data_IF_328046422299
#
_entry.id   IF_328046422299
#
_cell.length_a   1.000
_cell.length_b   1.000
_cell.length_c   1.000
_cell.angle_alpha   90.00
_cell.angle_beta   90.00
_cell.angle_gamma   90.00
#
_symmetry.space_group_name_H-M   'P 1'
#
loop_
_entity.id
_entity.type
_entity.pdbx_description
1 polymer ?
#
# COMPACT_ATOMS: atom_id res chain seq x y z
N UNK A 1 -8.27 -22.52 -29.17
CA UNK A 1 -9.41 -21.83 -28.96
C UNK A 1 -10.69 -22.22 -27.94
N UNK A 2 -11.23 -23.13 -28.21
CA UNK A 2 -12.74 -23.55 -28.10
C UNK A 2 -12.60 -24.37 -26.64
N UNK A 3 -11.60 -25.22 -26.70
CA UNK A 3 -11.29 -25.70 -25.35
C UNK A 3 -10.95 -25.06 -24.00
N UNK A 4 -10.50 -24.21 -23.96
CA UNK A 4 -10.13 -23.11 -23.04
C UNK A 4 -11.96 -22.11 -22.72
N UNK A 5 -12.83 -22.28 -23.84
CA UNK A 5 -13.83 -21.51 -23.52
C UNK A 5 -14.57 -22.62 -23.18
N UNK A 6 -14.97 -23.69 -23.22
CA UNK A 6 -15.28 -24.88 -22.61
C UNK A 6 -15.33 -24.93 -20.59
N UNK A 7 -13.97 -25.35 -20.80
CA UNK A 7 -13.06 -25.12 -19.31
C UNK A 7 -13.52 -23.52 -18.45
N UNK A 8 -14.24 -22.73 -19.62
CA UNK A 8 -14.43 -21.50 -18.65
C UNK A 8 -16.01 -21.57 -18.12
N UNK A 9 -16.81 -21.38 -19.12
CA UNK A 9 -18.12 -22.02 -18.84
C UNK A 9 -18.42 -23.42 -18.04
N UNK A 10 -17.58 -24.18 -17.88
CA UNK A 10 -17.53 -25.66 -16.66
C UNK A 10 -17.35 -25.12 -15.44
N UNK A 11 -16.12 -24.11 -15.26
CA UNK A 11 -15.81 -23.43 -14.11
C UNK A 11 -17.01 -22.55 -13.49
N UNK A 12 -17.72 -21.86 -14.48
CA UNK A 12 -18.29 -20.54 -14.24
C UNK A 12 -19.64 -21.29 -13.76
N UNK A 13 -20.52 -22.78 -13.95
CA UNK A 13 -21.69 -23.23 -14.11
C UNK A 13 -21.61 -23.76 -12.51
N UNK A 14 -20.27 -24.06 -12.51
CA UNK A 14 -19.71 -25.09 -11.06
C UNK A 14 -19.89 -24.21 -10.02
N UNK A 15 -19.27 -22.99 -9.75
CA UNK A 15 -18.98 -21.99 -9.34
C UNK A 15 -20.72 -21.30 -8.56
N UNK A 16 -21.42 -21.30 -9.62
CA UNK A 16 -22.81 -20.74 -9.85
C UNK A 16 -24.05 -22.18 -9.19
N UNK A 17 -23.28 -23.25 -9.32
CA UNK A 17 -24.18 -24.60 -8.84
C UNK A 17 -23.58 -24.67 -7.13
N UNK A 18 -22.25 -24.19 -6.87
CA UNK A 18 -21.81 -24.23 -5.63
C UNK A 18 -22.40 -23.10 -4.32
N UNK A 19 -22.31 -22.06 -4.78
CA UNK A 19 -23.43 -20.75 -4.46
C UNK A 19 -24.77 -20.72 -4.21
N UNK A 20 -25.33 -21.16 -5.37
CA UNK A 20 -26.67 -21.44 -5.41
C UNK A 20 -27.31 -22.56 -4.38
N UNK A 21 -26.39 -23.74 -4.57
CA UNK A 21 -26.61 -24.72 -3.31
C UNK A 21 -26.63 -24.60 -2.09
N UNK A 22 -25.85 -23.54 -1.35
CA UNK A 22 -24.85 -22.92 -0.10
C UNK A 22 -26.13 -22.29 0.16
N UNK A 23 -26.86 -21.46 -0.54
CA UNK A 23 -27.57 -20.15 0.05
C UNK A 23 -29.24 -20.52 -0.01
N UNK A 24 -29.90 -21.54 0.02
CA UNK A 24 -30.70 -22.16 0.45
C UNK A 24 -31.05 -22.42 1.69
N UNK A 25 -32.29 -21.35 2.03
CA UNK A 25 -32.40 -21.38 3.37
C UNK A 25 -33.49 -22.39 4.27
N UNK A 26 -32.70 -23.20 5.13
CA UNK A 26 -33.31 -24.37 5.51
C UNK A 26 -32.56 -25.77 5.89
N UNK A 27 -30.98 -25.22 5.48
CA UNK A 27 -30.06 -26.62 5.92
C UNK A 27 -29.37 -26.48 6.95
N UNK A 28 -29.40 -26.95 8.18
CA UNK A 28 -28.01 -27.36 9.22
C UNK A 28 -26.86 -27.50 8.35
N UNK A 29 -26.15 -26.08 8.95
CA UNK A 29 -24.68 -25.76 8.08
C UNK A 29 -23.63 -27.02 9.12
N UNK A 30 -23.05 -27.80 8.78
CA UNK A 30 -21.72 -28.43 9.15
C UNK A 30 -21.73 -28.28 10.93
N UNK A 31 -21.57 -29.49 11.54
CA UNK A 31 -21.29 -29.45 13.46
C UNK A 31 -20.25 -28.64 12.99
N UNK A 32 -20.74 -27.43 13.89
CA UNK A 32 -20.47 -27.00 15.37
C UNK A 32 -19.44 -28.11 16.31
N UNK A 33 -18.35 -28.00 16.62
CA UNK A 33 -18.02 -28.71 18.31
C UNK A 33 -18.86 -27.67 19.14
N UNK A 34 -20.09 -27.45 19.22
CA UNK A 34 -20.78 -26.81 20.51
C UNK A 34 -20.60 -27.45 21.62
N UNK A 35 -19.65 -27.14 22.48
CA UNK A 35 -19.16 -27.30 23.97
C UNK A 35 -20.75 -26.92 24.55
N UNK A 36 -20.29 -28.11 25.57
CA UNK A 36 -21.22 -28.52 26.34
C UNK A 36 -21.60 -27.58 27.41
N UNK A 37 -22.74 -26.42 27.33
CA UNK A 37 -23.43 -25.30 28.03
C UNK A 37 -24.46 -25.89 29.07
N UNK A 38 -23.78 -25.98 30.47
CA UNK A 38 -24.27 -26.14 31.58
C UNK A 38 -25.67 -25.37 31.82
N UNK A 39 -26.65 -25.41 32.67
CA UNK A 39 -27.96 -25.49 33.20
C UNK A 39 -28.23 -23.86 33.17
N UNK A 40 -29.23 -23.40 33.39
CA UNK A 40 -29.85 -22.13 33.91
C UNK A 40 -31.11 -21.98 33.96
N UNK A 41 -31.85 -22.51 35.20
CA UNK A 41 -33.16 -21.75 36.17
C UNK A 41 -34.54 -21.05 35.08
N UNK A 42 -35.06 -21.82 34.99
CA UNK A 42 -37.04 -21.31 35.11
C UNK A 42 -37.69 -21.86 35.95
N UNK A 43 -38.46 -21.90 37.21
CA UNK A 43 -39.30 -22.16 38.05
C UNK A 43 -40.87 -22.88 37.67
N UNK A 44 -40.84 -24.12 38.51
CA UNK A 44 -42.32 -24.50 38.64
C UNK A 44 -42.63 -24.88 39.99
N UNK A 45 -44.20 -24.78 40.91
CA UNK A 45 -44.26 -24.80 42.10
C UNK A 45 -44.11 -26.05 42.95
N UNK A 46 -43.93 -25.69 44.07
CA UNK A 46 -44.46 -26.09 45.45
C UNK A 46 -45.12 -27.67 45.58
N UNK A 47 -44.01 -28.73 45.97
CA UNK A 47 -44.69 -29.57 46.88
C UNK A 47 -43.99 -30.37 47.95
N UNK A 48 -44.35 -30.07 49.31
CA UNK A 48 -44.10 -30.35 50.16
C UNK A 48 -43.88 -32.02 50.50
N UNK A 49 -42.70 -32.40 51.21
CA UNK A 49 -42.87 -33.71 52.03
C UNK A 49 -41.76 -33.74 53.11
N UNK A 50 -42.35 -34.08 54.15
CA UNK A 50 -41.80 -34.24 55.47
C UNK A 50 -40.65 -34.58 55.76
N UNK A 51 -40.08 -33.82 56.94
CA UNK A 51 -39.00 -33.99 57.75
C UNK A 51 -38.70 -35.27 58.13
N UNK A 52 -37.79 -36.09 57.66
CA UNK A 52 -37.27 -37.13 58.65
C UNK A 52 -36.13 -37.24 58.84
N UNK A 53 -35.64 -36.67 59.92
CA UNK A 53 -34.05 -36.12 60.59
C UNK A 53 -33.32 -37.56 60.36
N UNK A 54 -32.94 -38.48 59.16
CA UNK A 54 -32.05 -39.53 59.46
C UNK A 54 -30.58 -38.81 59.86
N UNK A 55 -29.60 -39.40 61.13
CA UNK A 55 -28.59 -38.80 61.31
C UNK A 55 -27.37 -39.04 60.05
N UNK A 56 -26.94 -37.48 59.57
CA UNK A 56 -26.18 -37.75 58.61
C UNK A 56 -24.32 -38.41 59.25
N UNK A 57 -23.53 -38.94 58.86
CA UNK A 57 -22.49 -39.51 59.14
C UNK A 57 -22.00 -37.95 58.49
N UNK A 58 -20.84 -37.91 59.62
CA UNK A 58 -20.10 -36.42 59.81
C UNK A 58 -19.17 -36.74 57.95
N UNK A 59 -18.64 -38.35 57.53
CA UNK A 59 -18.07 -38.20 56.30
C UNK A 59 -18.77 -37.88 54.93
N UNK A 60 -20.06 -38.16 55.14
CA UNK A 60 -20.97 -37.30 54.31
C UNK A 60 -21.19 -35.80 53.68
N UNK A 61 -20.86 -35.14 54.69
CA UNK A 61 -20.40 -33.46 55.08
C UNK A 61 -19.20 -33.16 54.13
N UNK A 62 -17.78 -33.97 55.03
CA UNK A 62 -16.90 -33.71 54.54
C UNK A 62 -17.02 -34.18 52.57
N UNK A 63 -17.23 -35.50 52.12
CA UNK A 63 -17.24 -35.51 50.79
C UNK A 63 -18.42 -34.66 49.61
N UNK A 64 -18.74 -33.61 50.49
CA UNK A 64 -19.54 -32.66 49.94
C UNK A 64 -18.98 -31.32 49.70
N UNK A 65 -17.95 -31.11 50.97
CA UNK A 65 -17.11 -30.26 50.83
C UNK A 65 -15.58 -30.32 50.00
N UNK A 66 -15.16 -31.54 49.92
CA UNK A 66 -14.39 -31.97 49.09
C UNK A 66 -14.59 -31.99 47.62
N UNK A 67 -15.54 -32.42 47.20
CA UNK A 67 -16.24 -31.78 45.88
C UNK A 67 -16.35 -30.56 45.32
N UNK A 68 -17.04 -30.17 46.51
CA UNK A 68 -17.01 -28.99 45.85
C UNK A 68 -15.43 -27.94 45.97
N UNK A 69 -14.29 -28.79 46.53
CA UNK A 69 -12.83 -27.60 46.66
C UNK A 69 -12.85 -28.64 45.36
N UNK A 70 -12.51 -29.61 45.18
CA UNK A 70 -12.06 -29.96 43.62
C UNK A 70 -13.42 -29.27 42.25
N UNK A 71 -14.33 -29.01 42.40
CA UNK A 71 -15.18 -28.07 41.42
C UNK A 71 -14.80 -26.33 41.54
N UNK A 72 -14.62 -25.91 42.37
CA UNK A 72 -13.86 -24.69 42.26
C UNK A 72 -12.55 -24.99 42.03
N UNK A 73 -11.43 -25.65 41.84
CA UNK A 73 -10.17 -25.78 41.72
C UNK A 73 -10.29 -26.19 40.09
N UNK A 74 -11.64 -26.74 39.64
CA UNK A 74 -11.57 -26.89 38.08
C UNK A 74 -11.79 -25.37 37.67
N UNK A 75 -12.97 -24.63 38.31
CA UNK A 75 -13.13 -23.39 37.63
C UNK A 75 -11.67 -22.24 37.57
N UNK A 76 -11.29 -22.47 38.54
CA UNK A 76 -10.20 -21.85 38.55
C UNK A 76 -8.93 -21.87 37.15
N UNK A 77 -8.96 -23.67 37.04
CA UNK A 77 -8.03 -23.42 35.86
C UNK A 77 -8.64 -23.64 34.28
N UNK A 78 -10.03 -23.29 34.47
CA UNK A 78 -10.84 -22.93 33.50
C UNK A 78 -10.64 -21.35 32.96
N UNK A 79 -10.85 -20.90 34.41
CA UNK A 79 -10.44 -19.26 34.53
C UNK A 79 -9.61 -18.54 33.95
N UNK A 80 -8.50 -19.09 34.56
CA UNK A 80 -6.43 -19.12 33.62
C UNK A 80 -6.38 -19.52 32.67
N UNK A 81 -7.07 -20.52 31.64
CA UNK A 81 -7.14 -20.88 30.35
C UNK A 81 -8.03 -19.76 29.63
N UNK A 82 -8.75 -19.51 30.17
CA UNK A 82 -10.14 -18.67 29.57
C UNK A 82 -8.92 -17.11 29.35
N UNK A 83 -8.08 -16.50 30.52
CA UNK A 83 -7.71 -15.45 30.59
C UNK A 83 -6.46 -15.53 29.54
N UNK A 84 -5.53 -17.16 29.42
CA UNK A 84 -4.23 -17.04 28.48
C UNK A 84 -4.80 -17.44 27.30
N UNK A 85 -5.83 -17.65 26.42
CA UNK A 85 -6.77 -17.60 25.55
C UNK A 85 -7.21 -16.10 25.20
N UNK A 86 -7.83 -15.13 25.66
CA UNK A 86 -7.85 -13.91 25.43
C UNK A 86 -7.09 -13.22 24.91
N UNK A 87 -6.16 -13.47 26.16
CA UNK A 87 -4.18 -12.66 25.80
C UNK A 87 -3.91 -13.12 24.19
N UNK A 88 -3.87 -14.41 23.86
CA UNK A 88 -3.77 -15.30 22.49
C UNK A 88 -4.38 -14.00 21.41
N UNK A 89 -6.00 -14.31 21.70
CA UNK A 89 -6.95 -13.98 20.51
C UNK A 89 -6.26 -12.36 20.19
N UNK A 90 -6.41 -11.24 21.32
CA UNK A 90 -5.63 -10.15 21.59
C UNK A 90 -4.57 -9.67 20.77
N UNK A 91 -3.69 -10.63 20.74
CA UNK A 91 -2.39 -10.54 19.64
C UNK A 91 -2.30 -10.70 18.77
N UNK A 92 -3.57 -12.04 18.38
CA UNK A 92 -3.86 -12.28 16.75
C UNK A 92 -4.60 -11.43 16.26
N UNK A 93 -5.42 -10.43 16.91
CA UNK A 93 -6.57 -9.66 16.04
C UNK A 93 -5.52 -8.39 16.18
N UNK A 94 -4.28 -8.19 16.99
CA UNK A 94 -3.70 -6.96 16.77
C UNK A 94 -2.58 -7.28 15.50
N UNK A 95 -2.01 -8.33 15.17
CA UNK A 95 -1.72 -8.72 14.27
C UNK A 95 -1.98 -8.74 13.06
N UNK A 96 -3.59 -9.50 12.94
CA UNK A 96 -4.73 -9.44 11.88
C UNK A 96 -4.67 -7.82 11.30
N UNK A 97 -4.90 -7.03 12.15
CA UNK A 97 -5.33 -5.29 12.61
C UNK A 97 -4.02 -4.37 11.25
N UNK A 98 -2.76 -5.24 11.95
CA UNK A 98 -1.53 -4.68 11.39
C UNK A 98 -1.56 -4.98 10.14
N UNK A 99 -1.77 -6.44 9.84
CA UNK A 99 -1.53 -6.60 8.40
C UNK A 99 -2.76 -5.95 7.44
N UNK A 100 -4.19 -6.02 7.61
CA UNK A 100 -5.30 -5.04 7.55
C UNK A 100 -4.86 -3.91 6.55
N UNK A 101 -3.99 -3.01 7.55
CA UNK A 101 -3.62 -1.93 7.49
C UNK A 101 -2.72 -1.57 6.66
N UNK A 102 -1.56 -2.72 6.10
CA UNK A 102 -0.47 -2.40 6.05
C UNK A 102 -0.87 -2.73 3.88
N UNK A 103 -1.86 -3.78 4.17
CA UNK A 103 -2.06 -4.41 3.02
C UNK A 103 -3.09 -2.70 1.93
N UNK A 104 -3.78 -2.09 2.94
CA UNK A 104 -4.79 -0.77 2.65
C UNK A 104 -3.84 0.46 2.06
N UNK A 105 -2.46 0.03 2.79
CA UNK A 105 -1.66 1.59 2.79
C UNK A 105 -0.82 1.15 1.51
N UNK A 106 -0.63 0.32 0.92
CA UNK A 106 0.11 -0.63 -0.16
C UNK A 106 -0.99 -0.51 -1.40
N UNK A 107 -2.44 -0.45 -1.11
CA UNK A 107 -3.42 -0.23 -2.41
C UNK A 107 -3.20 0.91 -2.15
N UNK A 108 -3.69 2.24 -1.36
CA UNK A 108 -3.76 3.03 -1.39
C UNK A 108 -2.32 4.42 -2.06
N UNK A 109 -1.38 3.46 -2.04
CA UNK A 109 0.13 4.20 -2.54
C UNK A 109 -0.13 3.75 -4.06
N UNK A 110 -0.29 2.62 -4.36
CA UNK A 110 -0.10 2.26 -5.34
C UNK A 110 -1.65 2.90 -6.70
N UNK A 111 -2.93 3.02 -5.99
CA UNK A 111 -4.30 3.62 -6.46
C UNK A 111 -3.84 5.50 -7.17
N UNK A 112 -2.75 5.59 -5.59
CA UNK A 112 -2.55 6.71 -5.68
C UNK A 112 -1.36 6.92 -7.39
N UNK A 113 -0.64 6.13 -6.93
CA UNK A 113 0.78 6.08 -8.24
C UNK A 113 -0.49 6.04 -9.43
N UNK A 114 -1.28 4.97 -9.35
CA UNK A 114 -1.87 4.78 -10.77
C UNK A 114 -3.08 6.18 -11.17
N UNK A 115 -3.15 6.55 -10.68
CA UNK A 115 -3.95 7.79 -10.58
C UNK A 115 -3.03 9.33 -11.25
N UNK A 116 -1.87 9.23 -10.39
CA UNK A 116 -0.79 10.21 -10.93
C UNK A 116 -0.54 10.03 -12.54
N UNK A 117 -0.63 8.86 -12.94
CA UNK A 117 0.79 8.37 -13.90
C UNK A 117 -0.45 8.91 -15.08
N UNK A 118 -1.75 8.40 -14.88
CA UNK A 118 -2.72 8.64 -15.82
C UNK A 118 -3.05 10.12 -15.84
N UNK A 119 -2.73 10.61 -15.48
CA UNK A 119 -2.91 12.17 -15.17
C UNK A 119 -4.60 12.10 -14.83
N UNK A 120 -5.18 11.37 -13.68
CA UNK A 120 -5.96 11.93 -12.85
C UNK A 120 -6.12 12.40 -11.68
N UNK A 121 -7.09 13.17 -11.34
CA UNK A 121 -6.80 14.08 -10.35
C UNK A 121 -7.22 12.78 -9.36
N UNK A 122 -6.79 12.89 -7.87
CA UNK A 122 -6.71 11.88 -6.94
C UNK A 122 -8.36 11.98 -6.48
N UNK A 123 -9.35 12.51 -5.72
CA UNK A 123 -10.32 12.63 -5.45
C UNK A 123 -10.29 12.28 -3.59
N UNK A 124 -10.93 11.38 -3.62
CA UNK A 124 -10.50 10.43 -2.31
C UNK A 124 -9.90 9.87 -1.66
N UNK A 125 -8.75 9.27 -2.72
CA UNK A 125 -7.30 9.39 -2.40
C UNK A 125 -6.34 10.37 -1.71
N UNK A 126 -6.68 11.65 -2.34
CA UNK A 126 -6.10 12.67 -1.44
C UNK A 126 -6.75 12.63 0.45
N UNK A 127 -7.39 12.45 0.94
CA UNK A 127 -8.25 12.39 2.18
C UNK A 127 -7.50 11.21 2.74
N UNK A 128 -7.20 9.78 1.84
CA UNK A 128 -6.71 8.87 2.51
C UNK A 128 -5.11 8.94 2.55
N UNK A 129 -4.74 9.71 1.66
CA UNK A 129 -3.34 9.79 1.77
C UNK A 129 -3.13 10.66 2.57
N UNK A 130 -3.39 11.69 3.23
CA UNK A 130 -3.34 12.84 4.36
C UNK A 130 -4.20 11.56 5.76
N UNK A 131 -4.86 11.27 5.72
CA UNK A 131 -5.30 10.27 6.77
C UNK A 131 -3.99 9.13 7.12
N UNK A 132 -3.59 8.52 6.49
CA UNK A 132 -2.59 7.66 6.65
C UNK A 132 -1.18 8.14 6.70
N UNK A 133 -0.57 8.99 6.24
CA UNK A 133 0.24 8.94 5.34
C UNK A 133 1.06 10.57 6.09
N UNK A 134 -0.13 11.22 6.44
CA UNK A 134 -0.06 12.80 6.21
C UNK A 134 0.62 13.17 7.36
N UNK A 135 0.73 12.80 8.94
CA UNK A 135 1.40 12.86 10.09
C UNK A 135 2.93 12.48 9.99
N UNK A 136 3.29 10.96 9.23
CA UNK A 136 4.67 11.24 9.46
C UNK A 136 5.63 11.71 8.00
N UNK A 137 4.81 11.86 6.95
CA UNK A 137 4.82 12.15 5.33
C UNK A 137 4.81 13.62 4.89
N UNK A 138 4.20 14.66 5.40
CA UNK A 138 3.48 15.52 5.51
C UNK A 138 3.68 16.21 3.87
N UNK A 139 5.09 16.58 3.56
CA UNK A 139 5.83 16.51 2.53
C UNK A 139 5.90 16.36 1.45
N UNK A 140 5.92 15.19 1.38
CA UNK A 140 5.21 13.67 0.47
C UNK A 140 3.53 13.29 0.35
N UNK A 141 2.92 13.57 0.74
CA UNK A 141 1.78 13.60 0.90
C UNK A 141 1.02 15.42 -0.05
N UNK A 142 1.71 16.41 0.49
CA UNK A 142 1.86 17.69 0.12
C UNK A 142 1.81 17.77 -1.34
N UNK A 143 2.83 17.27 -2.02
CA UNK A 143 3.85 16.92 -3.13
C UNK A 143 2.75 16.83 -4.26
N UNK A 144 2.39 14.96 -3.55
CA UNK A 144 1.33 14.45 -4.42
C UNK A 144 -0.12 14.75 -4.73
N UNK A 145 -0.86 15.42 -3.78
CA UNK A 145 -1.62 16.02 -3.88
C UNK A 145 -1.90 17.26 -4.90
N UNK A 146 -0.61 18.35 -4.57
CA UNK A 146 -0.74 19.27 -5.33
C UNK A 146 -0.43 19.16 -6.46
N UNK A 147 0.30 17.88 -7.14
CA UNK A 147 0.54 17.81 -8.19
C UNK A 147 -0.50 17.25 -8.87
N UNK A 148 -1.08 16.14 -8.03
CA UNK A 148 -2.95 16.16 -8.69
C UNK A 148 -4.10 16.59 -9.32
N UNK A 149 -3.46 18.46 -8.92
CA UNK A 149 -4.74 19.37 -9.65
C UNK A 149 -4.41 19.73 -10.39
N UNK A 150 -2.90 19.59 -11.11
CA UNK A 150 -2.74 20.10 -12.27
C UNK A 150 -1.32 18.99 -12.89
N UNK A 151 -1.99 17.49 -13.04
CA UNK A 151 -1.17 16.67 -13.73
C UNK A 151 -0.32 16.85 -15.01
N UNK A 152 0.76 16.16 -14.58
CA UNK A 152 1.24 16.34 -16.23
C UNK A 152 1.80 14.78 -16.49
N UNK A 153 1.36 14.69 -17.40
CA UNK A 153 1.93 12.97 -17.93
C UNK A 153 3.04 12.65 -18.69
N UNK A 154 3.62 11.79 -18.40
CA UNK A 154 5.03 11.44 -19.27
C UNK A 154 4.72 11.54 -20.59
N UNK A 155 4.17 10.90 -21.19
CA UNK A 155 3.84 11.08 -22.52
C UNK A 155 3.98 12.39 -23.04
N UNK A 156 2.94 13.38 -22.30
CA UNK A 156 2.83 14.64 -22.97
C UNK A 156 4.37 15.34 -22.84
N UNK A 157 5.31 14.87 -21.84
CA UNK A 157 6.32 15.13 -21.19
C UNK A 157 7.54 15.05 -22.69
N UNK A 158 7.60 13.47 -23.75
CA UNK A 158 8.33 13.20 -24.11
C UNK A 158 7.74 13.76 -25.53
N UNK A 159 6.52 13.87 -25.63
CA UNK A 159 5.97 15.10 -26.79
C UNK A 159 6.68 16.56 -26.69
N UNK A 160 6.59 16.58 -25.94
CA UNK A 160 6.68 18.02 -26.32
C UNK A 160 8.26 18.39 -26.16
N UNK A 161 9.10 17.42 -25.49
CA UNK A 161 10.49 17.39 -25.35
C UNK A 161 11.05 17.18 -26.99
N UNK A 162 10.37 16.47 -27.72
CA UNK A 162 10.48 16.35 -29.35
C UNK A 162 10.29 17.80 -30.13
N UNK A 163 8.94 17.78 -30.13
CA UNK A 163 8.68 19.39 -30.14
C UNK A 163 9.63 20.52 -29.89
N UNK A 164 10.64 20.40 -28.44
CA UNK A 164 10.93 21.32 -29.10
C UNK A 164 12.86 20.97 -29.18
N UNK A 165 12.77 19.77 -29.98
CA UNK A 165 13.78 19.55 -30.65
C UNK A 165 14.71 20.21 -31.42
N UNK A 166 14.57 21.13 -32.52
CA UNK A 166 14.63 21.93 -33.47
C UNK A 166 15.73 23.05 -32.76
N UNK A 167 14.70 23.76 -31.65
CA UNK A 167 14.59 24.87 -30.90
C UNK A 167 15.84 24.54 -29.90
N UNK A 168 16.07 23.34 -28.84
CA UNK A 168 17.42 22.88 -28.23
C UNK A 168 18.71 22.76 -29.02
N UNK A 169 18.25 22.75 -29.96
CA UNK A 169 19.69 22.34 -30.94
C UNK A 169 20.63 23.66 -31.23
N UNK A 170 20.16 24.72 -31.82
CA UNK A 170 20.23 25.75 -31.94
C UNK A 170 20.39 26.80 -30.81
N UNK A 171 21.81 27.15 -30.71
CA UNK A 171 22.24 28.19 -30.11
C UNK A 171 21.56 29.64 -30.57
N UNK A 172 20.66 30.38 -29.71
CA UNK A 172 20.28 31.91 -30.12
C UNK A 172 21.06 32.51 -30.48
N UNK A 173 22.51 32.30 -30.39
CA UNK A 173 23.34 33.25 -30.77
C UNK A 173 23.64 32.92 -31.82
N UNK A 174 22.83 33.84 -33.13
CA UNK A 174 23.47 33.70 -34.34
C UNK A 174 24.98 33.72 -34.69
N UNK A 175 25.97 33.53 -36.10
CA UNK A 175 27.01 33.47 -36.00
C UNK A 175 27.74 35.39 -35.92
N UNK A 176 28.38 34.80 -34.39
CA UNK A 176 28.86 35.82 -33.97
C UNK A 176 30.30 36.48 -34.97
N UNK A 177 30.22 37.66 -34.49
CA UNK A 177 31.49 37.82 -36.18
C UNK A 177 33.25 38.03 -35.02
N UNK A 178 32.50 37.43 -34.01
CA UNK A 178 33.64 36.51 -33.75
C UNK A 178 34.03 35.21 -33.40
N UNK A 179 32.92 34.67 -34.17
CA UNK A 179 33.05 33.29 -34.38
C UNK A 179 33.68 32.94 -35.71
N UNK A 180 32.72 33.99 -36.89
CA UNK A 180 33.67 33.73 -37.76
C UNK A 180 35.27 34.40 -38.10
N UNK A 181 35.50 35.28 -37.36
CA UNK A 181 37.24 35.65 -37.57
C UNK A 181 38.23 34.67 -36.80
N UNK A 182 37.11 33.66 -35.59
CA UNK A 182 38.20 32.38 -35.41
C UNK A 182 38.29 31.24 -36.40
N UNK A 183 36.70 31.18 -37.23
CA UNK A 183 36.87 30.15 -37.92
C UNK A 183 37.78 30.39 -39.78
N UNK A 184 37.95 32.01 -39.90
CA UNK A 184 38.73 31.80 -41.20
C UNK A 184 40.76 32.04 -40.45
N UNK A 185 40.71 31.78 -39.39
CA UNK A 185 42.12 31.47 -38.30
C UNK A 185 42.43 29.57 -38.24
N UNK A 186 41.48 29.35 -38.48
CA UNK A 186 41.48 27.57 -38.40
C UNK A 186 41.86 27.17 -39.95
N UNK A 187 41.49 27.52 -41.15
CA UNK A 187 41.37 27.14 -42.12
C UNK A 187 42.60 25.71 -42.68
N UNK A 188 43.86 25.60 -41.61
CA UNK A 188 44.18 24.50 -41.54
C UNK A 188 43.90 23.44 -40.05
N UNK A 189 42.94 22.47 -40.22
CA UNK A 189 42.99 21.65 -39.19
C UNK A 189 42.89 20.46 -39.65
N UNK A 190 44.25 20.03 -39.62
CA UNK A 190 44.02 18.09 -40.15
C UNK A 190 43.54 17.27 -38.96
N UNK A 191 42.43 16.97 -39.75
CA UNK A 191 41.54 15.74 -38.30
C UNK A 191 42.14 14.68 -38.56
N UNK A 192 42.67 14.23 -37.24
CA UNK A 192 42.60 12.53 -36.96
C UNK A 192 41.39 11.92 -36.24
N UNK A 193 41.22 10.47 -36.54
CA UNK A 193 39.78 9.86 -36.09
C UNK A 193 39.46 9.73 -34.96
N UNK A 194 40.19 10.30 -34.13
CA UNK A 194 39.44 9.89 -32.80
C UNK A 194 38.86 11.54 -31.68
N UNK A 195 38.14 12.30 -32.76
CA UNK A 195 37.12 13.12 -31.90
C UNK A 195 35.94 12.30 -31.23
N UNK A 196 35.54 12.82 -29.68
CA UNK A 196 34.66 12.23 -28.98
C UNK A 196 33.45 12.53 -29.71
N UNK A 197 32.32 12.23 -29.99
CA UNK A 197 30.72 12.74 -30.88
C UNK A 197 30.73 13.69 -30.12
N UNK A 198 30.56 15.30 -30.86
CA UNK A 198 29.81 16.12 -30.41
C UNK A 198 28.94 16.74 -30.75
N UNK A 199 27.62 15.81 -30.99
CA UNK A 199 26.13 16.17 -31.58
C UNK A 199 24.91 16.85 -30.27
N UNK A 200 24.44 17.91 -30.19
CA UNK A 200 22.74 17.96 -29.17
C UNK A 200 22.49 17.12 -29.75
N UNK A 201 22.44 16.58 -30.97
CA UNK A 201 21.46 15.15 -31.35
C UNK A 201 21.67 14.21 -30.28
N UNK A 202 22.74 14.03 -30.01
CA UNK A 202 22.88 12.86 -29.38
C UNK A 202 22.22 13.15 -27.86
N UNK A 203 22.46 14.64 -27.56
CA UNK A 203 21.86 15.15 -25.99
C UNK A 203 20.55 14.51 -25.82
N UNK A 204 20.10 14.69 -26.96
CA UNK A 204 18.27 14.61 -27.03
C UNK A 204 17.47 13.64 -27.01
N UNK A 205 18.30 12.68 -27.63
CA UNK A 205 18.20 11.27 -27.82
C UNK A 205 18.06 10.73 -26.57
N UNK A 206 19.46 10.98 -25.81
CA UNK A 206 19.93 10.39 -24.04
C UNK A 206 18.96 11.05 -23.20
N UNK A 207 18.13 12.08 -23.50
CA UNK A 207 17.31 12.71 -23.10
C UNK A 207 16.00 12.41 -22.76
N UNK A 208 15.38 11.84 -24.09
CA UNK A 208 14.13 11.32 -24.44
C UNK A 208 14.52 9.42 -23.60
N UNK A 209 15.66 8.51 -23.72
CA UNK A 209 15.85 7.34 -23.38
C UNK A 209 15.71 7.61 -21.70
N UNK A 210 16.21 8.45 -21.04
CA UNK A 210 16.59 8.48 -19.88
C UNK A 210 14.86 8.98 -19.11
N UNK A 211 13.94 9.62 -20.06
CA UNK A 211 12.82 9.42 -19.45
C UNK A 211 12.31 8.61 -19.55
N UNK A 212 12.13 7.65 -21.03
CA UNK A 212 11.37 5.98 -20.75
C UNK A 212 11.98 5.42 -19.94
N UNK A 213 13.32 5.41 -19.21
CA UNK A 213 13.60 4.76 -18.30
C UNK A 213 13.46 5.32 -17.23
N UNK A 214 12.75 6.16 -16.99
CA UNK A 214 11.87 6.89 -15.46
C UNK A 214 13.48 7.98 -14.58
N UNK A 215 14.64 7.78 -15.60
CA UNK A 215 15.62 8.77 -15.11
C UNK A 215 15.20 10.33 -15.42
N UNK A 216 14.45 10.60 -14.68
CA UNK A 216 13.52 11.95 -15.25
C UNK A 216 14.91 13.03 -14.59
N UNK A 217 15.77 13.11 -13.51
CA UNK A 217 16.87 14.05 -12.90
C UNK A 217 18.02 13.72 -14.11
N UNK A 218 18.48 13.12 -14.76
CA UNK A 218 19.41 12.54 -15.85
C UNK A 218 18.59 13.43 -17.24
N UNK A 219 17.25 13.20 -17.25
CA UNK A 219 16.92 13.84 -19.04
C UNK A 219 16.93 15.15 -18.48
N UNK A 220 16.66 15.82 -17.37
CA UNK A 220 16.22 17.57 -16.82
C UNK A 220 17.62 17.88 -17.45
N UNK A 221 18.90 16.77 -16.55
CA UNK A 221 20.41 17.73 -16.81
C UNK A 221 20.53 17.68 -18.19
N UNK A 222 20.29 16.60 -19.13
CA UNK A 222 21.10 16.72 -20.37
C UNK A 222 20.18 17.75 -20.89
N UNK A 223 18.85 18.64 -20.89
CA UNK A 223 18.33 19.21 -21.24
C UNK A 223 18.55 20.84 -21.23
N UNK A 224 19.31 20.84 -19.79
CA UNK A 224 20.06 21.98 -19.05
C UNK A 224 20.98 22.36 -20.01
N UNK A 225 21.75 20.92 -20.64
CA UNK A 225 22.83 20.69 -20.59
C UNK A 225 22.95 21.33 -22.72
N UNK A 226 21.42 21.50 -22.95
CA UNK A 226 21.68 21.76 -24.66
C UNK A 226 22.30 23.21 -24.97
N UNK A 227 22.42 23.87 -25.88
CA UNK A 227 22.74 25.50 -26.26
C UNK A 227 21.35 26.23 -26.36
N UNK A 228 20.20 25.05 -26.83
CA UNK A 228 19.00 25.99 -26.57
C UNK A 228 18.24 26.11 -25.26
N UNK A 229 18.91 25.91 -24.49
CA UNK A 229 18.30 25.12 -23.01
C UNK A 229 17.09 26.29 -22.35
N UNK A 230 17.25 27.48 -22.56
CA UNK A 230 16.44 28.58 -22.30
C UNK A 230 14.99 28.29 -23.02
N UNK A 231 15.16 28.08 -24.04
CA UNK A 231 13.92 27.77 -24.84
C UNK A 231 12.94 26.87 -24.38
N UNK A 232 13.53 26.04 -23.38
CA UNK A 232 12.87 25.00 -22.91
C UNK A 232 12.08 24.87 -21.42
N UNK A 233 12.62 26.30 -20.60
CA UNK A 233 12.44 26.45 -19.22
C UNK A 233 11.10 26.41 -18.48
N UNK A 234 9.91 26.22 -20.01
CA UNK A 234 8.77 25.65 -19.18
C UNK A 234 8.64 24.02 -18.96
N UNK A 235 9.12 23.48 -20.16
CA UNK A 235 9.37 21.67 -19.88
C UNK A 235 10.17 21.67 -18.80
N UNK A 236 11.17 21.96 -18.63
CA UNK A 236 12.18 21.67 -17.00
C UNK A 236 11.44 22.06 -16.09
N UNK A 237 10.35 23.16 -15.84
CA UNK A 237 9.86 23.43 -14.90
C UNK A 237 8.78 21.88 -14.43
N UNK A 238 7.93 21.77 -15.37
CA UNK A 238 7.17 20.69 -15.38
C UNK A 238 7.62 19.21 -15.41
N UNK A 239 9.00 19.10 -16.13
CA UNK A 239 9.81 17.60 -15.53
C UNK A 239 9.93 17.48 -14.17
N UNK A 240 10.75 18.83 -13.83
CA UNK A 240 11.10 19.14 -12.25
C UNK A 240 9.81 18.27 -11.28
N UNK A 241 8.75 19.07 -11.49
CA UNK A 241 7.54 19.18 -11.06
C UNK A 241 7.40 17.66 -11.10
N UNK A 242 6.83 17.20 -11.85
CA UNK A 242 6.73 15.49 -12.46
C UNK A 242 7.79 14.66 -11.41
N UNK A 243 9.32 15.26 -11.92
CA UNK A 243 9.92 14.29 -10.72
C UNK A 243 9.69 14.32 -9.56
N UNK A 244 9.69 15.23 -8.81
CA UNK A 244 9.39 15.87 -7.32
C UNK A 244 7.73 15.01 -6.90
N UNK A 245 6.91 14.60 -7.87
CA UNK A 245 5.78 14.23 -7.40
C UNK A 245 6.59 12.10 -7.44
N UNK A 246 6.86 11.93 -8.86
CA UNK A 246 7.47 10.64 -8.54
C UNK A 246 8.96 10.28 -7.43
N UNK A 247 8.87 11.27 -6.88
CA UNK A 247 9.95 11.04 -5.54
C UNK A 247 9.62 10.77 -4.55
N UNK A 248 8.47 11.88 -4.59
CA UNK A 248 7.43 11.94 -3.42
C UNK A 248 6.61 10.25 -3.23
N UNK A 249 6.04 9.64 -4.45
CA UNK A 249 5.45 8.51 -4.36
C UNK A 249 6.27 7.40 -4.30
N UNK A 250 7.48 7.10 -4.84
CA UNK A 250 8.40 6.51 -3.94
C UNK A 250 8.46 6.37 -2.29
N UNK A 251 8.60 7.71 -2.00
CA UNK A 251 8.62 7.90 -0.39
C UNK A 251 7.09 7.08 0.34
N UNK A 252 6.19 7.63 -0.09
CA UNK A 252 4.87 6.88 0.57
C UNK A 252 4.82 5.16 -0.11
N UNK A 253 5.74 4.61 -1.13
CA UNK A 253 5.85 3.18 -1.45
C UNK A 253 6.35 2.62 -0.45
N UNK A 254 7.75 3.19 -0.26
CA UNK A 254 8.72 2.49 0.74
C UNK A 254 8.04 2.72 2.03
N UNK A 255 7.36 3.72 2.54
CA UNK A 255 6.83 4.24 3.72
C UNK A 255 5.97 2.67 4.43
N UNK A 256 4.77 2.55 2.87
CA UNK A 256 4.08 1.89 3.32
C UNK A 256 4.45 0.11 3.26
N UNK A 257 5.77 -0.20 2.83
CA UNK A 257 6.25 -1.51 2.92
C UNK A 257 7.32 -1.70 4.32
N UNK A 258 8.54 -0.48 4.44
CA UNK A 258 9.04 -0.47 5.42
C UNK A 258 8.97 -0.18 7.12
N UNK A 259 7.80 1.19 6.71
CA UNK A 259 8.00 1.89 7.82
C UNK A 259 6.43 1.76 8.83
N UNK A 260 6.60 0.44 9.65
CA UNK A 260 5.56 -0.27 10.69
C UNK A 260 5.58 0.80 11.64
N UNK A 261 5.92 1.46 12.36
CA UNK A 261 5.84 2.45 13.47
C UNK A 261 5.10 3.53 12.94
N UNK A 262 3.35 4.21 13.22
CA UNK A 262 2.96 4.50 13.18
C UNK A 262 1.49 4.12 11.98
N UNK A 263 1.38 3.24 11.36
CA UNK A 263 0.66 2.66 10.92
C UNK A 263 -0.69 3.15 11.25
N UNK A 264 -2.03 3.27 10.24
CA UNK A 264 -2.93 3.97 10.51
C UNK A 264 -4.18 2.79 9.99
N UNK A 265 -5.45 2.59 10.24
CA UNK A 265 -6.27 1.82 10.46
C UNK A 265 -7.37 2.59 8.86
N UNK A 266 -8.13 2.09 8.45
CA UNK A 266 -9.44 2.71 7.69
C UNK A 266 -9.96 4.04 8.06
N UNK A 267 -9.78 4.05 10.06
CA UNK A 267 -10.45 5.39 10.45
C UNK A 267 -9.57 6.15 10.93
N UNK A 268 -8.36 5.82 10.45
CA UNK A 268 -7.47 6.64 11.03
C UNK A 268 -6.85 6.43 12.53
N UNK A 269 -6.59 4.88 13.16
CA UNK A 269 -6.58 5.06 14.20
C UNK A 269 -5.35 4.38 14.23
N UNK A 270 -4.24 4.97 15.40
CA UNK A 270 -3.27 3.91 15.39
C UNK A 270 -2.54 2.73 15.32
N UNK A 271 -2.23 2.00 14.66
CA UNK A 271 -2.30 0.38 14.99
C UNK A 271 -0.57 0.54 15.86
N UNK A 272 -0.84 -0.16 16.69
CA UNK A 272 0.18 -0.56 17.77
C UNK A 272 0.57 -1.79 17.10
N UNK A 273 1.35 -2.41 16.81
CA UNK A 273 2.24 -3.62 16.30
C UNK A 273 2.92 -3.68 17.04
N UNK A 274 3.31 -4.35 17.88
CA UNK A 274 4.06 -5.21 18.80
C UNK A 274 5.31 -5.93 17.87
N UNK A 275 6.73 -5.46 17.67
CA UNK A 275 7.62 -5.65 17.01
C UNK A 275 7.74 -7.44 16.72
N UNK A 276 7.83 -7.89 16.23
CA UNK A 276 7.92 -9.67 15.58
C UNK A 276 9.30 -10.04 16.33
N UNK A 277 10.24 -9.00 17.04
CA UNK A 277 11.75 -9.25 17.23
C UNK A 277 11.25 -9.01 18.80
N UNK A 278 10.64 -9.37 19.51
CA UNK A 278 10.25 -9.81 21.33
C UNK A 278 9.74 -10.71 21.29
N UNK A 279 11.26 -11.49 21.26
CA UNK A 279 10.70 -12.62 21.79
C UNK A 279 10.67 -12.86 23.51
N UNK A 280 9.63 -13.41 24.30
CA UNK A 280 10.13 -13.63 26.16
C UNK A 280 11.43 -14.36 25.95
#
# INVERSE_FOLDING_TARGET
MLAAFAAFIAGGALVGWVMWYNLQPGRPGAPRPDLVAEAGAGAGPAAQTPLTAKPTPMAATEKAVERVAEQQGGLDQRLAAAEQRLTQLDLQAQAAAGNAARAESLLIAFAARRAVERGAELGYLSDQLRLRFGDQWPNAVSTIIEFSRNPIRLDSLVARLEGLGPQLRDSSEGPSWAAFQREVGQLFVFRRESTPSPQPQRRLDRARWALEQGRYRAAIDEVKGMPGASKADAWIADAERYRKAMEAMEVIETAAVLDQRGLRDGAGNPVRQLSPLIRP
#
